data_IF_997562827089
#
_entry.id   IF_997562827089
#
_cell.length_a   1.000
_cell.length_b   1.000
_cell.length_c   1.000
_cell.angle_alpha   90.00
_cell.angle_beta   90.00
_cell.angle_gamma   90.00
#
_symmetry.space_group_name_H-M   'P 1'
#
loop_
_entity.id
_entity.type
_entity.pdbx_description
1 polymer ?
#
# COMPACT_ATOMS: atom_id res chain seq x y z
N UNK A 1 8.82 -15.57 5.56
CA UNK A 1 9.51 -14.34 4.52
C UNK A 1 9.11 -12.59 5.68
N UNK A 2 9.74 -12.49 5.86
CA UNK A 2 9.86 -11.09 6.10
C UNK A 2 9.32 -9.36 5.34
N UNK A 3 8.44 -9.29 5.69
CA UNK A 3 7.48 -8.06 4.84
C UNK A 3 8.55 -6.80 5.47
N UNK A 4 9.42 -6.11 4.64
CA UNK A 4 9.94 -4.69 5.22
C UNK A 4 9.32 -3.38 4.84
N UNK A 5 7.89 -3.74 4.56
CA UNK A 5 7.01 -2.51 4.35
C UNK A 5 5.64 -2.80 5.50
N UNK A 6 5.66 -1.52 6.48
CA UNK A 6 4.44 -1.55 7.37
C UNK A 6 3.40 -0.58 6.81
N UNK A 7 2.30 -1.60 7.03
CA UNK A 7 0.81 -1.12 7.15
C UNK A 7 0.19 -0.66 7.80
N UNK A 8 -0.38 0.50 7.77
CA UNK A 8 -1.96 0.76 8.96
C UNK A 8 -3.29 1.35 8.52
N UNK A 9 -4.10 0.92 9.02
CA UNK A 9 -5.03 1.25 8.39
C UNK A 9 -5.51 2.94 8.81
N UNK A 10 -5.71 3.53 7.79
CA UNK A 10 -5.71 4.74 7.48
C UNK A 10 -7.61 5.66 7.00
N UNK A 11 -8.43 4.91 7.87
CA UNK A 11 -9.73 5.41 8.13
C UNK A 11 -9.96 4.37 6.67
N UNK A 12 -11.49 4.45 6.63
CA UNK A 12 -12.22 3.56 5.87
C UNK A 12 -11.49 3.29 4.33
N UNK A 13 -10.98 2.44 3.85
CA UNK A 13 -10.29 2.01 2.54
C UNK A 13 -9.31 2.73 2.23
N UNK A 14 -8.46 3.01 3.13
CA UNK A 14 -7.17 3.79 2.85
C UNK A 14 -5.91 2.78 4.18
N UNK A 15 -5.12 3.30 3.23
CA UNK A 15 -3.92 2.98 4.36
C UNK A 15 -2.57 3.41 4.15
N UNK A 16 -1.75 3.72 5.25
CA UNK A 16 -0.32 4.34 5.20
C UNK A 16 -0.17 3.30 5.12
N UNK A 17 1.63 3.53 4.55
CA UNK A 17 2.55 2.81 4.40
C UNK A 17 3.69 3.29 4.92
N UNK A 18 4.97 2.18 4.95
CA UNK A 18 5.95 2.84 5.23
C UNK A 18 7.24 1.88 4.99
N UNK A 19 8.02 2.28 4.43
CA UNK A 19 9.06 1.09 3.78
C UNK A 19 10.57 1.63 3.79
N UNK A 20 11.79 1.07 5.01
CA UNK A 20 12.68 1.71 5.17
C UNK A 20 13.42 0.36 4.64
N UNK A 21 14.70 1.23 4.34
CA UNK A 21 16.09 0.50 3.71
C UNK A 21 17.23 1.30 3.94
N UNK A 22 18.32 0.95 3.92
CA UNK A 22 19.77 1.28 4.41
C UNK A 22 19.82 2.33 3.55
N UNK A 23 19.34 2.27 2.11
CA UNK A 23 19.28 3.57 1.55
C UNK A 23 18.22 4.46 1.81
N UNK A 24 17.52 4.45 2.78
CA UNK A 24 16.25 5.60 3.03
C UNK A 24 15.04 5.02 3.16
N UNK A 25 13.97 6.24 3.28
CA UNK A 25 12.29 5.61 3.77
C UNK A 25 11.82 6.01 2.62
N UNK A 26 10.47 5.59 2.44
CA UNK A 26 9.69 6.02 1.49
C UNK A 26 8.51 5.45 2.68
N UNK A 27 7.70 6.46 2.23
CA UNK A 27 6.26 6.42 3.07
C UNK A 27 4.81 7.51 2.50
N UNK A 28 4.01 6.84 2.66
CA UNK A 28 2.59 7.51 1.75
C UNK A 28 1.27 6.96 2.15
N UNK A 29 0.50 7.14 1.78
CA UNK A 29 -0.92 6.54 1.63
C UNK A 29 -1.14 5.92 0.09
N UNK A 30 -2.10 4.98 0.46
CA UNK A 30 -3.02 4.08 -1.01
C UNK A 30 -4.06 4.42 -0.48
N UNK A 31 -5.32 3.77 -1.34
CA UNK A 31 -6.42 3.71 -1.08
C UNK A 31 -6.92 2.76 -1.86
N UNK A 32 -7.59 1.81 -1.10
CA UNK A 32 -8.16 0.63 -1.97
C UNK A 32 -9.57 0.63 -1.76
N UNK A 33 -9.93 0.43 -3.09
CA UNK A 33 -11.04 0.38 -3.66
C UNK A 33 -12.54 -0.18 -3.15
N UNK A 34 -13.22 0.13 -2.44
CA UNK A 34 -14.13 -0.42 -1.66
C UNK A 34 -15.86 -0.48 -2.62
N UNK A 35 -15.98 -1.76 -3.27
CA UNK A 35 -16.93 -1.79 -4.35
C UNK A 35 -18.05 -2.53 -3.81
N UNK A 36 -19.36 -1.50 -3.56
CA UNK A 36 -20.49 -1.92 -2.99
C UNK A 36 -20.04 -2.09 -1.58
N UNK A 37 -21.10 -1.87 -1.01
CA UNK A 37 -21.60 -1.86 0.63
C UNK A 37 -22.35 -3.91 0.94
N UNK A 38 -22.28 -4.09 2.16
CA UNK A 38 -20.67 -3.51 2.89
C UNK A 38 -19.88 -4.19 1.98
N UNK A 39 -18.78 -3.78 2.71
CA UNK A 39 -17.25 -4.70 1.96
C UNK A 39 -16.78 -5.78 2.82
N UNK A 40 -17.20 -6.95 2.38
CA UNK A 40 -17.03 -8.04 3.01
C UNK A 40 -15.48 -9.09 2.94
N UNK A 41 -15.03 -8.17 2.24
CA UNK A 41 -13.25 -8.97 2.40
C UNK A 41 -12.80 -8.87 3.86
N UNK A 42 -12.35 -9.80 4.20
CA UNK A 42 -11.15 -10.11 5.17
C UNK A 42 -9.94 -9.48 5.43
N UNK A 43 -9.61 -8.62 6.95
CA UNK A 43 -8.47 -8.13 6.75
C UNK A 43 -7.45 -8.05 5.89
N UNK A 44 -6.88 -9.61 5.52
CA UNK A 44 -6.05 -10.31 4.82
C UNK A 44 -5.94 -10.06 3.47
N UNK A 45 -7.26 -9.79 2.67
CA UNK A 45 -7.62 -9.54 1.63
C UNK A 45 -7.35 -7.74 1.27
N UNK A 46 -8.12 -7.03 2.15
CA UNK A 46 -7.86 -5.62 2.15
C UNK A 46 -6.30 -5.21 2.13
N UNK A 47 -4.95 -6.06 3.12
CA UNK A 47 -3.64 -5.87 3.23
C UNK A 47 -3.41 -6.18 1.82
N UNK A 48 -3.90 -7.23 0.80
CA UNK A 48 -3.12 -7.92 -0.26
C UNK A 48 -3.59 -6.83 -1.33
N UNK A 49 -4.82 -5.96 -1.33
CA UNK A 49 -5.40 -5.18 -2.17
C UNK A 49 -4.26 -4.22 -2.01
N UNK A 50 -3.97 -3.20 -1.01
CA UNK A 50 -3.15 -2.27 -0.29
C UNK A 50 -1.97 -2.44 -1.26
N UNK A 51 -1.49 -3.60 -0.78
CA UNK A 51 -0.05 -4.28 -1.37
C UNK A 51 0.13 -3.53 -2.46
N UNK A 52 -0.88 -4.28 -3.39
CA UNK A 52 -1.29 -4.63 -4.74
C UNK A 52 -0.88 -3.27 -4.99
N UNK A 53 -1.76 -2.00 -4.37
CA UNK A 53 -1.72 -0.88 -4.71
C UNK A 53 -0.07 -0.04 -5.21
N UNK A 54 0.32 -0.63 -3.79
CA UNK A 54 1.72 0.22 -3.30
C UNK A 54 2.79 -0.19 -4.18
N UNK A 55 2.72 -1.57 -5.21
CA UNK A 55 3.63 -2.32 -5.99
C UNK A 55 3.26 -1.33 -7.20
N UNK A 56 2.38 -1.21 -7.72
CA UNK A 56 1.70 -0.51 -8.81
C UNK A 56 2.41 1.34 -8.27
N UNK A 57 2.13 1.70 -7.40
CA UNK A 57 2.11 3.04 -7.33
C UNK A 57 3.79 2.78 -7.54
N UNK A 58 4.70 2.06 -7.07
CA UNK A 58 6.28 1.95 -6.66
C UNK A 58 6.64 2.11 -8.15
N UNK A 59 6.12 1.50 -9.48
CA UNK A 59 6.33 1.24 -10.51
C UNK A 59 5.86 2.90 -11.45
N UNK A 60 5.43 3.30 -10.86
CA UNK A 60 5.29 4.73 -11.40
C UNK A 60 5.78 5.71 -10.68
N UNK A 61 6.46 5.86 -9.30
CA UNK A 61 7.56 6.26 -8.80
C UNK A 61 8.81 6.34 -9.64
N UNK A 62 9.51 4.71 -9.72
CA UNK A 62 10.35 4.65 -10.10
C UNK A 62 10.50 5.23 -11.64
N UNK A 63 9.37 5.49 -12.64
CA UNK A 63 9.14 6.06 -13.73
C UNK A 63 9.62 7.36 -13.69
N UNK A 64 8.98 8.46 -12.53
CA UNK A 64 8.95 9.42 -12.44
C UNK A 64 10.89 10.01 -11.75
N UNK A 65 11.24 8.93 -11.27
CA UNK A 65 12.98 9.23 -10.59
C UNK A 65 13.69 9.14 -12.10
N UNK A 66 12.72 8.55 -12.81
CA UNK A 66 13.62 9.44 -14.51
C UNK A 66 14.90 7.83 -14.78
N UNK A 67 13.80 7.15 -14.61
CA UNK A 67 14.70 5.53 -15.12
C UNK A 67 15.04 5.10 -16.29
#
# INVERSE_FOLDING_TARGET
MTRSIVLEPDGPGSYKFKFATERGEISGKVRVALEGPPDNRSEVDQEQAALNQIHALSREFAQACGD
#
